data_IF_511803421625
#
_entry.id   IF_511803421625
#
_cell.length_a   1.000
_cell.length_b   1.000
_cell.length_c   1.000
_cell.angle_alpha   90.00
_cell.angle_beta   90.00
_cell.angle_gamma   90.00
#
_symmetry.space_group_name_H-M   'P 1'
#
loop_
_entity.id
_entity.type
_entity.pdbx_description
1 polymer ?
#
# COMPACT_ATOMS: atom_id res chain seq x y z
N UNK A 1 -13.04 27.54 -13.26
CA UNK A 1 -12.83 28.42 -12.46
C UNK A 1 -12.13 27.05 -11.16
N UNK A 2 -11.72 27.54 -10.06
CA UNK A 2 -11.51 27.08 -8.91
C UNK A 2 -12.38 25.23 -8.67
N UNK A 3 -13.52 25.55 -8.69
CA UNK A 3 -14.59 24.69 -8.66
C UNK A 3 -14.53 24.04 -9.23
N UNK A 4 -14.31 24.48 -10.63
CA UNK A 4 -14.59 23.12 -11.64
C UNK A 4 -13.43 22.85 -11.41
N UNK A 5 -12.07 23.00 -11.12
CA UNK A 5 -10.91 22.27 -11.15
C UNK A 5 -11.21 21.04 -10.18
N UNK A 6 -11.68 21.46 -9.21
CA UNK A 6 -11.99 20.54 -7.78
C UNK A 6 -12.86 19.44 -8.69
N UNK A 7 -14.26 19.75 -9.29
CA UNK A 7 -15.07 18.70 -9.73
C UNK A 7 -14.11 17.52 -10.74
N UNK A 8 -13.00 18.51 -11.81
CA UNK A 8 -12.31 17.72 -12.57
C UNK A 8 -11.44 16.46 -11.92
N UNK A 9 -11.28 16.74 -10.76
CA UNK A 9 -10.16 15.46 -9.83
C UNK A 9 -11.00 14.10 -9.29
N UNK A 10 -12.11 14.44 -9.24
CA UNK A 10 -12.95 13.31 -8.72
C UNK A 10 -12.91 11.84 -10.08
N UNK A 11 -12.63 12.76 -11.29
CA UNK A 11 -12.43 11.25 -12.45
C UNK A 11 -10.91 10.77 -12.04
N UNK A 12 -9.70 11.37 -11.50
CA UNK A 12 -8.80 10.83 -10.80
C UNK A 12 -8.74 9.96 -9.78
N UNK A 13 -9.33 8.20 -10.28
CA UNK A 13 -9.27 7.46 -9.25
C UNK A 13 -9.43 5.89 -9.68
N UNK A 14 -8.50 5.04 -9.55
CA UNK A 14 -7.93 3.91 -9.44
C UNK A 14 -8.66 3.09 -9.52
N UNK A 15 -10.24 3.07 -8.72
CA UNK A 15 -11.88 2.51 -8.18
C UNK A 15 -11.64 1.58 -9.63
N UNK A 16 -11.86 0.37 -9.80
CA UNK A 16 -11.96 -1.06 -11.06
C UNK A 16 -10.73 -1.38 -11.69
N UNK A 17 -9.31 -0.55 -11.50
CA UNK A 17 -8.30 -0.99 -11.91
C UNK A 17 -7.32 -2.00 -11.29
N UNK A 18 -8.03 -2.68 -9.95
CA UNK A 18 -7.17 -3.75 -9.02
C UNK A 18 -6.80 -4.88 -9.97
N UNK A 19 -7.56 -5.23 -10.95
CA UNK A 19 -7.62 -6.76 -11.64
C UNK A 19 -6.40 -6.15 -12.79
N UNK A 20 -6.29 -5.58 -12.93
CA UNK A 20 -5.48 -5.15 -13.92
C UNK A 20 -3.46 -5.26 -13.60
N UNK A 21 -3.65 -5.41 -12.11
CA UNK A 21 -1.98 -5.91 -12.13
C UNK A 21 -2.02 -6.92 -11.79
N UNK A 22 -1.65 -7.77 -12.88
CA UNK A 22 -1.01 -8.66 -12.86
C UNK A 22 0.60 -9.55 -12.31
N UNK A 23 1.46 -8.81 -11.91
CA UNK A 23 2.69 -9.22 -10.78
C UNK A 23 2.39 -9.55 -9.44
N UNK A 24 3.24 -10.10 -8.90
CA UNK A 24 3.36 -10.31 -7.13
C UNK A 24 3.21 -8.88 -6.97
N UNK A 25 2.51 -9.09 -5.84
CA UNK A 25 2.46 -7.52 -5.23
C UNK A 25 2.37 -7.90 -4.04
N UNK A 26 3.10 -6.84 -3.04
CA UNK A 26 3.92 -6.90 -1.82
C UNK A 26 2.61 -5.41 -1.40
N UNK A 27 1.46 -5.29 -0.54
CA UNK A 27 1.28 -4.39 -0.20
C UNK A 27 1.04 -4.15 1.49
N UNK A 28 1.36 -3.12 1.81
CA UNK A 28 1.20 -2.81 3.76
C UNK A 28 0.68 -1.77 3.91
N UNK A 29 0.47 -1.76 5.50
CA UNK A 29 -0.52 -0.31 6.14
C UNK A 29 0.40 -0.30 7.66
N UNK A 30 0.29 1.40 7.79
CA UNK A 30 0.94 1.19 9.41
C UNK A 30 -0.44 1.59 10.36
N UNK A 31 -0.15 0.96 11.28
CA UNK A 31 -1.12 1.33 12.31
C UNK A 31 -1.81 2.23 12.53
N UNK A 32 -1.10 3.27 12.43
CA UNK A 32 -1.63 4.51 12.98
C UNK A 32 -1.58 5.41 11.54
N UNK A 33 -1.60 4.91 10.30
CA UNK A 33 -1.64 5.92 9.00
C UNK A 33 -3.11 5.67 8.43
N UNK A 34 -3.38 7.07 8.44
CA UNK A 34 -5.30 7.20 8.01
C UNK A 34 -4.94 6.51 7.01
N UNK A 35 -3.98 7.27 5.79
CA UNK A 35 -3.41 7.09 4.45
C UNK A 35 -3.28 5.96 4.17
N UNK A 36 -2.81 4.61 4.34
CA UNK A 36 -2.60 3.13 4.29
C UNK A 36 -3.89 2.33 4.66
N UNK A 37 -5.20 3.18 5.83
CA UNK A 37 -6.17 2.19 6.32
C UNK A 37 -6.84 1.16 4.96
N UNK A 38 -6.63 1.48 3.72
CA UNK A 38 -7.76 1.52 2.59
C UNK A 38 -6.66 0.10 1.89
N UNK A 39 -5.56 -0.08 2.35
CA UNK A 39 -5.04 -0.81 1.85
C UNK A 39 -5.50 -2.43 2.23
N UNK A 40 -5.90 -3.28 2.56
CA UNK A 40 -6.77 -4.00 2.91
C UNK A 40 -7.93 -3.82 1.45
N UNK A 41 -8.37 -2.91 1.38
CA UNK A 41 -9.67 -3.43 0.21
C UNK A 41 -8.69 -3.26 -1.10
N UNK A 42 -7.49 -3.05 -1.57
CA UNK A 42 -6.46 -3.10 -2.74
C UNK A 42 -6.64 -4.79 -2.51
N UNK A 43 -6.02 -5.11 -1.11
CA UNK A 43 -5.28 -6.60 -1.03
C UNK A 43 -6.88 -7.78 -1.39
N UNK A 44 -7.99 -7.29 -1.18
CA UNK A 44 -9.45 -8.02 -1.30
C UNK A 44 -9.17 -8.05 -2.78
N UNK A 45 -9.47 -6.99 -3.76
CA UNK A 45 -10.02 -6.12 -5.29
C UNK A 45 -8.42 -6.98 -6.03
N UNK A 46 -7.42 -7.22 -5.91
CA UNK A 46 -6.01 -8.06 -6.46
C UNK A 46 -6.53 -9.19 -6.93
N UNK A 47 -6.06 -9.58 -8.21
CA UNK A 47 -6.57 -11.69 -8.58
C UNK A 47 -4.95 -11.59 -8.81
N UNK A 48 -3.86 -11.25 -8.55
CA UNK A 48 -2.69 -11.79 -8.71
C UNK A 48 -2.01 -12.44 -7.19
N UNK A 49 -1.10 -13.21 -7.34
CA UNK A 49 -0.06 -12.97 -6.23
C UNK A 49 0.36 -12.25 -5.35
N UNK A 50 -0.37 -12.27 -3.88
CA UNK A 50 0.06 -10.93 -3.04
C UNK A 50 0.29 -11.44 -1.72
N UNK A 51 1.06 -10.67 -0.88
CA UNK A 51 1.26 -10.44 0.20
C UNK A 51 1.14 -8.79 1.29
N UNK A 52 0.55 -9.35 2.35
CA UNK A 52 0.04 -8.39 3.19
C UNK A 52 0.42 -8.03 4.55
N UNK A 53 1.40 -6.97 4.59
CA UNK A 53 1.43 -6.45 5.89
C UNK A 53 1.60 -5.76 6.56
N UNK A 54 1.10 -5.95 7.52
CA UNK A 54 0.85 -4.30 8.40
C UNK A 54 2.32 -4.59 9.34
N UNK A 55 2.32 -2.95 9.78
CA UNK A 55 3.70 -2.29 10.72
C UNK A 55 2.80 -1.89 11.71
N UNK A 56 3.45 -2.09 13.21
CA UNK A 56 2.59 -1.94 14.33
C UNK A 56 3.35 -1.06 14.90
N UNK A 57 2.48 -0.07 15.50
CA UNK A 57 3.33 0.77 16.66
C UNK A 57 4.46 0.39 17.32
N UNK A 58 4.41 -0.69 18.28
CA UNK A 58 4.87 -1.81 18.82
C UNK A 58 6.41 -2.12 18.27
N UNK A 59 6.58 -2.38 16.73
CA UNK A 59 7.74 -2.60 16.19
C UNK A 59 8.57 -0.68 16.08
N UNK A 60 7.89 0.51 16.36
CA UNK A 60 8.65 1.54 15.81
C UNK A 60 8.02 1.92 14.36
N UNK A 61 7.36 1.28 13.56
CA UNK A 61 7.09 1.05 12.20
C UNK A 61 5.62 1.83 12.06
N UNK A 62 5.08 2.14 13.26
CA UNK A 62 3.13 2.32 13.16
C UNK A 62 2.67 3.66 12.32
N UNK A 63 4.01 4.55 11.99
CA UNK A 63 3.34 5.98 11.37
C UNK A 63 3.40 6.16 10.12
N UNK A 64 3.06 6.77 9.25
CA UNK A 64 3.32 6.95 7.87
C UNK A 64 4.09 6.56 7.00
N UNK A 65 4.01 5.57 6.30
CA UNK A 65 5.30 5.54 5.67
C UNK A 65 6.11 4.53 6.67
N UNK A 66 6.50 4.15 7.48
CA UNK A 66 6.97 3.40 8.62
C UNK A 66 7.96 4.24 9.07
N UNK A 67 7.58 5.53 8.98
CA UNK A 67 8.77 6.49 9.17
C UNK A 67 9.69 6.41 10.06
N UNK A 68 9.20 5.76 11.42
CA UNK A 68 9.82 5.53 12.69
C UNK A 68 10.62 4.14 12.26
N UNK A 69 10.72 3.65 11.81
CA UNK A 69 11.23 2.31 11.24
C UNK A 69 11.30 1.65 10.03
N UNK A 70 11.96 2.81 9.24
CA UNK A 70 12.18 2.96 7.75
C UNK A 70 12.89 1.19 7.33
N UNK A 71 14.16 1.33 8.16
CA UNK A 71 14.80 0.06 8.21
C UNK A 71 14.02 -1.46 8.19
N UNK A 72 13.25 -1.54 9.21
CA UNK A 72 12.08 -2.81 9.15
C UNK A 72 11.59 -2.74 8.22
N UNK A 73 11.14 -1.11 7.11
CA UNK A 73 10.81 -2.04 6.30
C UNK A 73 11.28 -2.38 5.03
N UNK A 74 12.13 -1.59 5.06
CA UNK A 74 13.64 -2.50 4.00
C UNK A 74 13.64 -3.91 3.96
N UNK A 75 13.86 -4.47 5.49
CA UNK A 75 14.02 -5.51 5.55
C UNK A 75 13.16 -6.44 4.88
N UNK A 76 11.31 -6.54 5.34
CA UNK A 76 10.49 -6.85 5.03
C UNK A 76 10.31 -6.84 3.33
N UNK A 77 10.14 -5.69 3.07
CA UNK A 77 10.15 -5.47 1.45
C UNK A 77 11.13 -5.69 0.81
N UNK A 78 12.66 -6.09 0.57
CA UNK A 78 13.91 -6.35 0.05
C UNK A 78 13.83 -7.87 0.20
N UNK A 79 13.44 -8.28 2.03
CA UNK A 79 13.35 -9.95 1.95
C UNK A 79 12.04 -10.57 0.77
N UNK A 80 10.98 -10.04 0.59
CA UNK A 80 10.03 -10.26 -0.32
C UNK A 80 10.31 -10.54 -1.94
N UNK A 81 11.10 -8.90 -2.28
CA UNK A 81 11.85 -9.21 -3.72
C UNK A 81 12.45 -10.32 -3.96
N UNK A 82 13.26 -10.18 -2.66
CA UNK A 82 14.29 -11.70 -2.88
C UNK A 82 13.60 -12.78 -2.88
N UNK A 83 12.76 -13.21 -2.64
CA UNK A 83 11.38 -14.06 -2.57
C UNK A 83 10.76 -14.43 -3.90
N UNK A 84 10.54 -12.99 -4.89
CA UNK A 84 10.10 -13.18 -5.68
C UNK A 84 10.52 -12.89 -7.22
N UNK A 85 11.93 -12.31 -7.00
CA UNK A 85 12.65 -12.42 -8.43
C UNK A 85 13.90 -13.53 -8.76
N UNK A 86 13.77 -14.43 -7.10
CA UNK A 86 14.88 -15.96 -7.85
C UNK A 86 14.39 -16.52 -8.30
#
# INVERSE_FOLDING_TARGET
TPAQYIELTKAYTLKGHAQDVTCPTFVCNAENDPISSTAPELVAALTCPKEFVTFTAAEGAGDHCESGARLLYHARSFGWLQNVLN
#
